data_IF_525454309947
#
_entry.id   IF_525454309947
#
_cell.length_a   1.000
_cell.length_b   1.000
_cell.length_c   1.000
_cell.angle_alpha   90.00
_cell.angle_beta   90.00
_cell.angle_gamma   90.00
#
_symmetry.space_group_name_H-M   'P 1'
#
loop_
_entity.id
_entity.type
_entity.pdbx_description
1 polymer ?
#
# COMPACT_ATOMS: atom_id res chain seq x y z
N UNK A 1 7.57 -23.61 -9.88
CA UNK A 1 6.25 -25.05 -9.49
C UNK A 1 4.94 -24.35 -9.52
N UNK A 2 4.14 -24.57 -10.15
CA UNK A 2 2.54 -24.15 -9.98
C UNK A 2 1.62 -25.10 -9.40
N UNK A 3 0.51 -24.90 -9.06
CA UNK A 3 -0.46 -25.30 -7.98
C UNK A 3 -1.88 -24.71 -8.79
N UNK A 4 -2.81 -25.79 -8.81
CA UNK A 4 -3.72 -25.06 -9.55
C UNK A 4 -5.07 -24.89 -8.61
N UNK A 5 -5.82 -23.80 -8.60
CA UNK A 5 -6.94 -23.19 -7.51
C UNK A 5 -8.30 -22.95 -8.93
N UNK A 6 -8.81 -23.01 -8.31
CA UNK A 6 -10.49 -22.92 -8.71
C UNK A 6 -11.08 -21.87 -7.71
N UNK A 7 -11.45 -20.89 -8.16
CA UNK A 7 -11.59 -19.23 -7.78
C UNK A 7 -13.22 -18.92 -8.39
N UNK A 8 -13.89 -18.39 -7.75
CA UNK A 8 -14.73 -17.49 -8.59
C UNK A 8 -14.35 -16.39 -8.51
N UNK A 9 -14.67 -15.54 -9.57
CA UNK A 9 -14.49 -14.33 -9.27
C UNK A 9 -15.98 -13.24 -9.97
N UNK A 10 -15.83 -11.99 -9.56
CA UNK A 10 -16.93 -11.28 -10.26
C UNK A 10 -16.65 -11.05 -11.78
N UNK A 11 -17.45 -11.12 -12.81
CA UNK A 11 -17.71 -11.11 -14.14
C UNK A 11 -16.57 -10.00 -14.77
N UNK A 12 -16.74 -9.20 -13.96
CA UNK A 12 -15.87 -7.44 -14.36
C UNK A 12 -14.35 -7.85 -14.25
N UNK A 13 -14.18 -8.26 -13.47
CA UNK A 13 -12.60 -8.67 -13.16
C UNK A 13 -11.83 -9.45 -14.28
N UNK A 14 -13.17 -10.87 -14.01
CA UNK A 14 -12.81 -11.85 -15.39
C UNK A 14 -12.62 -11.03 -16.65
N UNK A 15 -13.05 -10.33 -16.82
CA UNK A 15 -13.47 -9.35 -18.14
C UNK A 15 -12.31 -8.20 -18.58
N UNK A 16 -11.30 -7.91 -17.32
CA UNK A 16 -10.15 -6.91 -17.30
C UNK A 16 -8.89 -7.87 -17.31
N UNK A 17 -9.09 -9.16 -17.23
CA UNK A 17 -7.77 -9.93 -17.00
C UNK A 17 -7.74 -10.48 -18.61
N UNK A 18 -9.30 -10.80 -19.31
CA UNK A 18 -9.25 -10.91 -20.44
C UNK A 18 -8.42 -10.12 -21.80
N UNK A 19 -9.03 -8.61 -20.86
CA UNK A 19 -8.98 -7.04 -21.56
C UNK A 19 -6.98 -7.31 -21.59
N UNK A 20 -6.96 -7.35 -20.41
CA UNK A 20 -5.09 -6.87 -20.39
C UNK A 20 -4.45 -8.10 -21.12
N UNK A 21 -4.71 -8.92 -21.05
CA UNK A 21 -4.20 -10.32 -22.42
C UNK A 21 -4.49 -9.78 -23.21
N UNK A 22 -5.14 -9.72 -24.33
CA UNK A 22 -5.69 -9.08 -25.49
C UNK A 22 -4.74 -7.74 -25.86
N UNK A 23 -4.27 -6.83 -24.73
CA UNK A 23 -3.77 -5.54 -25.00
C UNK A 23 -2.09 -6.52 -24.73
N UNK A 24 -2.02 -7.53 -24.55
CA UNK A 24 -0.34 -7.18 -24.67
C UNK A 24 0.48 -7.43 -23.16
N UNK A 25 -0.63 -6.76 -22.00
CA UNK A 25 -0.33 -6.53 -20.95
C UNK A 25 0.13 -7.41 -20.06
N UNK A 26 -0.50 -9.28 -20.01
CA UNK A 26 0.16 -10.18 -19.59
C UNK A 26 -0.26 -11.02 -20.74
N UNK A 27 0.36 -12.17 -20.29
CA UNK A 27 1.40 -13.28 -21.32
C UNK A 27 -0.31 -14.69 -21.03
N UNK A 28 -0.94 -14.18 -19.92
CA UNK A 28 -2.08 -15.03 -19.81
C UNK A 28 -2.71 -14.77 -19.04
N UNK A 29 -4.48 -14.83 -18.72
CA UNK A 29 -4.90 -15.07 -17.56
C UNK A 29 -4.44 -15.01 -16.06
N UNK A 30 -3.86 -16.12 -16.27
CA UNK A 30 -3.37 -16.73 -14.79
C UNK A 30 -2.01 -15.94 -14.64
N UNK A 31 -1.24 -15.40 -15.88
CA UNK A 31 -0.05 -14.70 -15.10
C UNK A 31 -0.64 -13.51 -14.67
N UNK A 32 -1.76 -12.45 -15.28
CA UNK A 32 -2.20 -11.43 -14.67
C UNK A 32 -2.59 -11.68 -13.11
N UNK A 33 -3.71 -12.57 -12.79
CA UNK A 33 -3.93 -12.61 -11.86
C UNK A 33 -2.62 -13.18 -10.52
N UNK A 34 -1.46 -14.21 -11.26
CA UNK A 34 -0.22 -14.21 -10.50
C UNK A 34 0.16 -12.93 -10.09
N UNK A 35 0.27 -11.82 -11.01
CA UNK A 35 0.84 -10.65 -10.91
C UNK A 35 0.25 -9.77 -10.24
N UNK A 36 -0.88 -9.69 -9.95
CA UNK A 36 -2.04 -9.12 -9.24
C UNK A 36 -1.69 -9.38 -7.42
N UNK A 37 -1.69 -10.73 -7.35
CA UNK A 37 -1.24 -11.25 -6.23
C UNK A 37 -0.18 -11.20 -5.48
N UNK A 38 0.94 -11.27 -6.14
CA UNK A 38 1.68 -10.43 -6.11
C UNK A 38 2.61 -9.42 -5.89
N UNK A 39 2.03 -8.30 -6.65
CA UNK A 39 1.25 -6.78 -6.06
C UNK A 39 0.75 -6.88 -4.33
N UNK A 40 0.04 -7.55 -4.12
CA UNK A 40 -0.48 -7.28 -2.95
C UNK A 40 0.17 -7.94 -2.01
N UNK A 41 1.56 -8.95 -1.89
CA UNK A 41 2.18 -9.38 -1.29
C UNK A 41 3.41 -8.25 -1.27
N UNK A 42 3.70 -7.48 -2.08
CA UNK A 42 4.79 -6.88 -2.29
C UNK A 42 4.80 -5.74 -1.14
N UNK A 43 3.69 -5.44 -0.87
CA UNK A 43 3.58 -4.74 0.71
C UNK A 43 3.80 -5.18 1.84
N UNK A 44 4.70 -5.32 2.93
CA UNK A 44 5.34 -5.40 4.09
C UNK A 44 4.44 -4.68 4.67
N UNK A 45 3.19 -5.05 5.31
CA UNK A 45 2.18 -4.22 5.98
C UNK A 45 3.18 -3.30 7.03
N UNK A 46 2.64 -2.10 6.93
CA UNK A 46 3.32 -1.07 7.26
C UNK A 46 3.27 -1.16 8.65
N UNK A 47 2.36 -1.55 9.70
CA UNK A 47 2.67 -2.33 11.07
C UNK A 47 4.13 -3.38 11.34
N UNK A 48 3.87 -4.21 10.34
CA UNK A 48 4.34 -5.61 10.03
C UNK A 48 6.01 -4.73 10.36
N UNK A 49 5.97 -3.60 8.97
CA UNK A 49 7.58 -2.89 8.85
C UNK A 49 8.03 -2.45 10.49
N UNK A 50 7.14 -1.24 11.30
CA UNK A 50 7.02 -1.01 12.08
C UNK A 50 7.08 -1.50 13.36
N UNK A 51 7.22 -2.68 13.38
CA UNK A 51 7.01 -3.44 14.61
C UNK A 51 8.93 -4.32 14.67
N UNK A 52 9.02 -4.50 13.13
CA UNK A 52 10.35 -5.20 13.23
C UNK A 52 11.25 -3.79 12.85
N UNK A 53 11.30 -2.86 12.62
CA UNK A 53 12.33 -1.66 13.51
C UNK A 53 11.91 -1.33 14.70
N UNK A 54 10.98 -1.22 15.76
CA UNK A 54 11.00 -1.39 16.91
C UNK A 54 11.67 -2.94 17.66
N UNK A 55 11.60 -3.58 16.95
CA UNK A 55 12.66 -4.79 17.28
C UNK A 55 13.82 -4.85 17.36
N UNK A 56 14.36 -4.08 16.14
CA UNK A 56 15.87 -3.69 16.14
C UNK A 56 16.45 -2.73 16.55
N UNK A 57 15.76 -1.67 16.49
CA UNK A 57 15.93 -0.08 16.88
C UNK A 57 15.42 0.29 18.51
N UNK A 58 14.62 -0.52 18.75
CA UNK A 58 14.17 -0.02 20.05
C UNK A 58 12.70 0.35 20.03
N UNK A 59 11.59 0.83 20.59
CA UNK A 59 10.93 2.05 20.19
C UNK A 59 10.97 3.68 20.76
N UNK A 60 10.65 4.64 20.26
CA UNK A 60 10.92 5.59 20.40
C UNK A 60 10.50 6.08 22.37
N UNK A 61 10.81 7.07 22.37
CA UNK A 61 10.44 7.43 23.91
C UNK A 61 9.46 8.51 23.85
N UNK A 62 8.49 8.57 25.11
CA UNK A 62 7.76 9.06 24.88
C UNK A 62 7.98 10.44 24.78
N UNK A 63 9.02 11.45 24.92
CA UNK A 63 9.88 12.31 24.98
C UNK A 63 9.82 12.64 23.21
N UNK A 64 10.27 11.95 22.23
CA UNK A 64 10.38 11.61 21.11
C UNK A 64 9.10 11.80 20.53
N UNK A 65 7.84 10.99 20.98
CA UNK A 65 6.86 11.39 20.68
C UNK A 65 5.75 12.03 20.88
N UNK A 66 6.11 13.31 22.04
CA UNK A 66 5.62 14.79 22.16
C UNK A 66 5.91 15.61 21.39
N UNK A 67 7.73 15.10 21.16
CA UNK A 67 8.49 16.02 20.04
C UNK A 67 7.67 16.46 18.75
N UNK A 68 7.44 14.73 18.30
CA UNK A 68 6.82 14.54 16.87
C UNK A 68 5.29 15.62 17.13
N UNK A 69 4.61 15.28 17.67
CA UNK A 69 3.11 15.71 17.90
C UNK A 69 3.29 17.11 17.56
N UNK A 70 3.90 17.77 18.77
CA UNK A 70 3.64 19.09 18.65
C UNK A 70 4.58 19.70 17.30
N UNK A 71 5.15 19.05 16.49
CA UNK A 71 5.63 19.24 15.19
C UNK A 71 5.02 19.32 14.12
N UNK A 72 4.05 17.99 14.28
CA UNK A 72 2.61 18.04 13.38
C UNK A 72 1.73 18.81 13.58
N UNK A 73 1.22 19.80 14.55
CA UNK A 73 0.50 20.21 14.55
C UNK A 73 0.88 21.81 14.97
N UNK A 74 2.51 22.31 14.42
CA UNK A 74 3.18 23.38 14.14
C UNK A 74 2.56 23.29 12.31
N UNK A 75 2.76 22.24 11.79
CA UNK A 75 3.17 22.06 10.46
C UNK A 75 1.48 22.32 9.96
N UNK A 76 0.48 21.64 10.55
CA UNK A 76 -0.74 21.40 10.15
C UNK A 76 -1.34 23.25 10.39
N UNK A 77 -0.64 23.42 11.33
CA UNK A 77 -1.42 25.03 11.27
C UNK A 77 -0.88 25.87 10.41
N UNK A 78 0.35 26.13 9.74
CA UNK A 78 1.53 26.68 8.64
C UNK A 78 0.26 26.45 7.27
N UNK A 79 0.08 24.64 7.07
CA UNK A 79 -0.47 24.62 5.61
C UNK A 79 -2.36 25.45 5.92
N UNK A 80 -2.82 25.53 7.09
CA UNK A 80 -4.05 26.00 6.87
C UNK A 80 -3.87 27.15 6.52
N UNK A 81 -2.93 28.12 7.86
CA UNK A 81 -2.61 29.50 7.26
C UNK A 81 -2.47 29.92 5.93
N UNK A 82 -1.73 28.97 5.12
CA UNK A 82 -1.49 28.98 3.76
C UNK A 82 -2.08 28.84 2.91
N UNK A 83 -3.48 28.11 3.21
CA UNK A 83 -4.67 27.85 2.15
C UNK A 83 -5.34 28.78 2.34
N UNK A 84 -5.41 29.51 3.22
CA UNK A 84 -6.63 30.79 3.90
C UNK A 84 -6.02 32.22 3.20
N UNK A 85 -4.39 31.87 2.99
CA UNK A 85 -4.35 33.56 2.47
C UNK A 85 -4.17 33.23 0.74
N UNK A 86 -4.58 32.45 0.11
CA UNK A 86 -4.52 32.00 -1.07
C UNK A 86 -5.92 31.71 -1.21
N UNK A 87 -6.73 31.95 -0.96
CA UNK A 87 -8.42 32.21 -1.22
C UNK A 87 -8.26 33.57 -1.12
#
# INVERSE_FOLDING_TARGET
MTIRITVSLPDEIVHKAQQAVAAGQAASVSAYVADAISEKQHGVPLGELLAAWDAELGRPSDEVYAWAEAELDRTDAEWAAQRTAKA
#
